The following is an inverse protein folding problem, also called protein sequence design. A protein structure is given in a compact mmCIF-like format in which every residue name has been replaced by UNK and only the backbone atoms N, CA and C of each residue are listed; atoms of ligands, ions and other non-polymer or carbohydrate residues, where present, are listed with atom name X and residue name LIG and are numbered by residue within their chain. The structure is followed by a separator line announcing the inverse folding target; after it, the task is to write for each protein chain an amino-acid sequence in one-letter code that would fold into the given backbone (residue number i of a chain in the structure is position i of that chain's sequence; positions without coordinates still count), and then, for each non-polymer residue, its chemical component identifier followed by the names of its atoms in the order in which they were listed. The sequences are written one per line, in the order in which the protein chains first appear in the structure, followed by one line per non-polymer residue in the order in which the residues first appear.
data_IF_629572894109
#
_entry.id   IF_629572894109
#
_cell.length_a   1.000
_cell.length_b   1.000
_cell.length_c   1.000
_cell.angle_alpha   90.00
_cell.angle_beta   90.00
_cell.angle_gamma   90.00
#
_symmetry.space_group_name_H-M   'P 1'
#
loop_
_entity.id
_entity.type
_entity.pdbx_description
1 polymer ?
#
# COMPACT_ATOMS: atom_id res chain seq x y z
N UNK A 1 2.87 5.28 -5.88
CA UNK A 1 1.86 3.92 -6.50
C UNK A 1 1.72 2.71 -5.81
N UNK A 2 0.72 2.05 -5.56
CA UNK A 2 0.66 1.21 -4.84
C UNK A 2 1.33 0.01 -5.36
N UNK A 3 2.21 -0.97 -4.67
CA UNK A 3 3.13 -1.89 -4.79
C UNK A 3 2.28 -2.97 -5.38
N UNK A 4 1.27 -2.91 -4.30
CA UNK A 4 0.32 -4.36 -4.78
C UNK A 4 -0.64 -4.79 -5.79
N UNK A 5 -0.46 -3.45 -6.23
CA UNK A 5 -1.41 -3.64 -7.59
C UNK A 5 -0.65 -3.81 -9.45
N UNK A 6 -1.07 -4.06 -10.17
CA UNK A 6 -0.27 -4.55 -11.41
C UNK A 6 -0.69 -3.26 -12.62
N UNK A 7 0.63 -2.53 -12.76
CA UNK A 7 0.87 -1.51 -13.53
C UNK A 7 0.64 -1.87 -14.74
N UNK A 8 0.50 -0.87 -15.93
CA UNK A 8 1.25 -1.36 -17.73
C UNK A 8 2.82 -1.73 -17.74
N UNK A 9 3.24 -1.20 -16.74
CA UNK A 9 4.87 -1.36 -16.99
C UNK A 9 5.45 -2.11 -15.40
N UNK A 10 4.64 -2.43 -14.99
CA UNK A 10 5.53 -3.17 -13.60
C UNK A 10 4.52 -4.52 -13.06
N UNK A 11 4.93 -5.42 -12.73
CA UNK A 11 4.51 -6.03 -11.74
C UNK A 11 4.16 -5.48 -10.57
N UNK A 12 2.71 -6.43 -10.01
CA UNK A 12 2.61 -6.69 -8.36
C UNK A 12 3.79 -7.00 -7.61
N UNK A 13 4.01 -6.83 -6.47
CA UNK A 13 4.98 -6.94 -5.28
C UNK A 13 4.53 -8.53 -4.86
N UNK A 14 4.92 -9.58 -3.95
CA UNK A 14 4.11 -10.33 -3.45
C UNK A 14 4.22 -10.12 -2.22
N UNK A 15 2.74 -9.88 -1.71
CA UNK A 15 2.40 -9.56 -0.47
C UNK A 15 2.62 -10.46 0.68
N UNK A 16 2.93 -11.63 0.57
CA UNK A 16 3.43 -12.34 1.71
C UNK A 16 4.54 -12.26 1.81
N UNK A 17 5.61 -11.32 1.00
CA UNK A 17 6.83 -10.92 1.81
C UNK A 17 6.98 -10.08 2.88
N UNK A 18 5.63 -9.07 2.88
CA UNK A 18 5.45 -8.19 3.82
C UNK A 18 4.33 -8.30 5.17
N UNK A 19 5.20 -8.87 6.11
CA UNK A 19 5.55 -8.63 7.69
C UNK A 19 5.37 -6.85 8.55
N UNK A 20 4.64 -6.66 9.59
CA UNK A 20 4.41 -5.71 9.72
C UNK A 20 5.28 -5.95 11.10
N UNK A 21 4.98 -6.83 11.77
CA UNK A 21 5.99 -7.30 12.51
C UNK A 21 7.15 -8.25 12.44
N UNK A 22 7.25 -8.30 11.25
CA UNK A 22 8.81 -9.04 10.92
C UNK A 22 9.78 -8.37 10.81
N UNK A 23 11.54 -8.88 10.49
CA UNK A 23 12.58 -7.88 9.96
C UNK A 23 12.00 -6.91 8.88
N UNK A 24 13.34 -6.13 9.10
CA UNK A 24 13.77 -4.89 8.49
C UNK A 24 13.20 -4.57 7.11
N UNK A 25 13.63 -5.87 6.39
CA UNK A 25 13.57 -6.27 5.06
C UNK A 25 12.03 -7.19 4.33
N UNK A 26 11.20 -7.27 5.83
CA UNK A 26 9.73 -7.89 5.47
C UNK A 26 8.94 -6.23 5.62
N UNK A 27 9.72 -5.83 6.65
CA UNK A 27 8.55 -4.66 6.75
C UNK A 27 8.58 -4.06 5.46
N UNK A 28 9.81 -3.51 4.80
CA UNK A 28 10.19 -2.67 3.93
C UNK A 28 9.76 -3.33 2.46
N UNK A 29 9.48 -4.41 2.58
CA UNK A 29 8.35 -4.95 1.34
C UNK A 29 7.17 -4.48 1.06
N UNK A 30 6.55 -4.17 2.37
CA UNK A 30 5.74 -3.17 1.80
C UNK A 30 5.32 -1.73 1.46
N UNK A 31 6.69 -0.88 1.04
CA UNK A 31 7.24 -0.26 0.32
C UNK A 31 6.72 0.02 -0.46
N UNK A 32 6.32 1.08 -1.17
CA UNK A 32 6.41 1.28 -2.37
C UNK A 32 7.82 0.85 -3.65
N UNK A 33 7.45 0.65 -4.62
CA UNK A 33 8.48 0.03 -5.44
C UNK A 33 9.46 1.41 -5.36
N UNK A 34 8.89 2.50 -6.05
CA UNK A 34 9.82 3.98 -5.65
C UNK A 34 10.96 3.78 -4.85
N UNK A 35 11.94 5.12 -4.52
CA UNK A 35 13.08 4.83 -3.90
C UNK A 35 13.90 3.60 -3.52
N UNK A 36 13.75 2.64 -4.39
CA UNK A 36 14.09 1.18 -4.28
C UNK A 36 13.59 0.16 -2.98
N UNK A 37 12.55 0.65 -2.82
CA UNK A 37 11.72 0.23 -1.35
C UNK A 37 12.35 0.76 0.16
N UNK A 38 13.15 1.73 -0.12
CA UNK A 38 13.59 2.28 1.06
C UNK A 38 12.71 2.91 2.17
N UNK A 39 11.79 3.61 1.19
CA UNK A 39 10.53 4.59 1.80
C UNK A 39 9.99 5.01 0.72
N UNK A 40 8.82 5.73 0.55
CA UNK A 40 8.00 6.69 0.30
C UNK A 40 7.56 8.48 1.12
N UNK A 41 7.51 8.90 0.00
CA UNK A 41 6.51 10.48 0.03
C UNK A 41 5.00 10.06 0.70
N UNK A 42 4.52 10.43 1.85
CA UNK A 42 3.58 10.43 2.21
C UNK A 42 3.19 11.63 2.35
N UNK A 43 1.79 12.49 1.32
CA UNK A 43 1.09 13.40 1.72
C UNK A 43 -0.15 12.83 3.17
N UNK A 44 -0.36 13.64 3.83
CA UNK A 44 -1.27 13.56 4.99
C UNK A 44 -1.95 14.75 4.63
N UNK A 45 -3.28 14.58 5.97
CA UNK A 45 -4.46 15.06 5.86
C UNK A 45 -4.21 16.73 6.04
N UNK A 46 -3.42 17.07 6.80
CA UNK A 46 -2.88 18.69 7.28
C UNK A 46 -1.82 19.48 6.07
N UNK A 47 -2.26 18.56 4.38
CA UNK A 47 -1.07 18.82 3.47
C UNK A 47 0.25 19.17 3.97
N UNK A 48 0.86 18.99 5.36
CA UNK A 48 2.26 18.39 5.19
C UNK A 48 2.73 16.72 4.11
N UNK A 49 4.01 16.79 3.81
CA UNK A 49 4.56 16.11 3.35
C UNK A 49 5.86 15.57 3.92
N UNK A 50 5.73 14.25 3.90
CA UNK A 50 7.03 13.19 5.01
C UNK A 50 7.77 12.10 4.27
N UNK A 51 8.87 11.99 4.20
CA UNK A 51 9.14 10.78 3.93
C UNK A 51 9.54 9.58 5.21
N UNK A 52 8.85 8.39 4.24
CA UNK A 52 8.92 7.48 5.74
C UNK A 52 8.85 6.35 5.13
N UNK A 53 9.83 5.83 6.26
CA UNK A 53 10.37 4.67 5.93
C UNK A 53 9.86 3.14 6.28
N UNK A 54 8.48 3.17 6.48
CA UNK A 54 7.64 2.11 6.76
C UNK A 54 6.13 2.73 5.77
N UNK A 55 5.74 1.57 5.31
CA UNK A 55 4.24 1.42 5.08
C UNK A 55 3.41 2.05 6.07
N UNK A 56 3.41 1.46 7.19
CA UNK A 56 2.50 1.22 8.39
C UNK A 56 2.85 2.66 9.05
N UNK A 57 2.25 3.96 8.33
CA UNK A 57 2.13 5.24 8.81
C UNK A 57 0.92 5.97 8.27
N UNK A 58 0.11 5.20 8.17
CA UNK A 58 -1.54 5.45 8.74
C UNK A 58 -1.33 5.67 10.64
N UNK A 59 -2.98 6.68 10.35
CA UNK A 59 -3.35 7.31 11.79
C UNK A 59 -3.47 5.73 12.64
N UNK A 60 -3.63 4.86 12.53
CA UNK A 60 -3.58 3.31 13.44
C UNK A 60 -1.95 2.46 13.46
N UNK A 61 -1.09 3.05 12.44
CA UNK A 61 -0.15 2.19 12.27
C UNK A 61 -0.38 1.40 10.80
N UNK A 62 -1.16 1.84 10.41
CA UNK A 62 -1.86 0.71 9.14
C UNK A 62 -1.23 1.09 8.21
N UNK A 63 -1.11 0.13 7.21
CA UNK A 63 -0.22 0.19 6.10
C UNK A 63 -1.30 0.76 4.85
N UNK A 64 -0.68 2.41 4.62
CA UNK A 64 -1.56 3.19 3.73
C UNK A 64 -1.53 2.99 2.25
N UNK A 65 -0.99 1.33 2.14
CA UNK A 65 -1.84 0.72 0.41
C UNK A 65 -2.85 -0.41 0.83
N UNK A 66 -3.50 -0.77 1.83
CA UNK A 66 -3.88 -1.85 1.97
C UNK A 66 -5.13 -0.99 2.68
N UNK A 67 -6.42 -1.55 2.82
CA UNK A 67 -7.39 -1.40 3.54
C UNK A 67 -8.16 -2.26 4.41
N UNK A 68 -8.56 -2.00 5.42
CA UNK A 68 -8.74 -2.50 6.51
C UNK A 68 -10.47 -3.95 6.26
N UNK A 69 -10.38 -5.10 6.50
CA UNK A 69 -11.22 -5.72 6.37
C UNK A 69 -12.23 -5.89 7.84
N UNK A 70 -11.73 -5.45 8.54
CA UNK A 70 -11.74 -6.18 10.12
C UNK A 70 -11.37 -6.60 10.68
N UNK A 71 -10.36 -7.01 10.40
CA UNK A 71 -9.02 -7.96 10.67
C UNK A 71 -7.62 -7.48 11.12
N UNK A 72 -6.37 -8.03 11.13
CA UNK A 72 -5.54 -6.99 11.18
C UNK A 72 -5.35 -6.02 10.33
N UNK A 73 -5.36 -4.58 10.95
CA UNK A 73 -5.24 -3.22 10.88
C UNK A 73 -3.88 -3.11 10.38
N UNK A 74 -2.42 -3.54 10.78
CA UNK A 74 -1.76 -3.35 10.60
C UNK A 74 -1.03 -4.28 8.66
N UNK A 75 -1.84 -4.95 8.57
CA UNK A 75 -1.58 -5.86 7.37
C UNK A 75 -2.80 -5.25 6.47
N UNK A 76 -4.04 -4.84 6.64
CA UNK A 76 -5.10 -5.20 5.77
C UNK A 76 -5.11 -5.94 4.90
N UNK A 77 -6.07 -5.64 3.79
CA UNK A 77 -6.06 -6.58 2.91
C UNK A 77 -5.79 -5.65 0.84
N UNK A 78 -5.31 -6.37 0.02
CA UNK A 78 -5.20 -5.56 -1.24
C UNK A 78 -5.99 -5.24 -2.01
N UNK A 79 -6.18 -3.55 -2.15
CA UNK A 79 -7.57 -3.76 -2.76
C UNK A 79 -7.35 -3.64 -4.30
N UNK A 80 -8.37 -4.08 -4.49
CA UNK A 80 -9.10 -4.05 -5.88
C UNK A 80 -9.97 -3.40 -6.79
N UNK A 81 -10.06 -3.38 -8.06
CA UNK A 81 -10.93 -2.22 -8.82
C UNK A 81 -12.35 -2.61 -8.05
N UNK A 82 -12.90 -1.59 -7.66
CA UNK A 82 -14.48 -1.64 -7.24
C UNK A 82 -13.99 -1.25 -5.39
N UNK A 83 -13.24 -2.01 -4.74
CA UNK A 83 -12.78 -1.73 -3.01
C UNK A 83 -13.90 -0.47 -3.02
N UNK A 84 -13.99 -0.65 -1.19
CA UNK A 84 -14.50 0.42 -1.06
C UNK A 84 -13.67 0.78 0.57
N UNK A 85 -13.94 1.82 0.93
CA UNK A 85 -13.31 2.18 2.07
C UNK A 85 -13.81 1.81 3.41
N UNK A 86 -13.62 0.89 3.93
CA UNK A 86 -14.31 0.13 5.54
C UNK A 86 -14.72 0.78 6.69
N UNK A 87 -13.96 1.85 6.78
CA UNK A 87 -14.58 3.23 7.73
C UNK A 87 -13.79 4.52 7.25
N UNK A 88 -14.54 5.67 8.17
CA UNK A 88 -14.46 6.83 7.96
C UNK A 88 -12.63 7.12 7.72
N UNK A 89 -11.59 6.27 8.35
CA UNK A 89 -10.64 6.66 8.79
C UNK A 89 -9.55 5.35 7.76
N UNK A 90 -10.32 4.98 6.75
CA UNK A 90 -10.00 4.26 6.05
C UNK A 90 -9.78 4.77 4.67
N UNK A 91 -8.74 4.41 3.88
CA UNK A 91 -8.57 4.99 2.55
C UNK A 91 -7.70 4.15 1.26
N UNK A 92 -8.11 4.57 0.41
CA UNK A 92 -7.73 3.07 -0.26
C UNK A 92 -7.07 4.14 -2.02
N UNK A 93 -5.33 3.50 -2.12
CA UNK A 93 -5.17 4.13 -2.94
C UNK A 93 -5.02 3.01 -3.94
N UNK A 94 -5.59 3.33 -5.26
CA UNK A 94 -5.30 2.18 -6.71
C UNK A 94 -5.09 2.67 -7.30
N UNK A 95 -4.73 2.39 -8.95
CA UNK A 95 -4.56 3.09 -9.97
C UNK A 95 -5.13 1.58 -10.75
N UNK A 96 -4.71 2.74 -12.23
CA UNK A 96 -5.78 2.02 -13.50
C UNK A 96 -4.87 0.55 -13.62
N UNK A 97 -5.75 -0.96 -13.71
CA UNK A 97 -5.09 -1.77 -14.23
C UNK A 97 -4.60 -1.38 -15.76
N UNK A 98 -3.48 -2.81 -16.10
CA UNK A 98 -3.09 -2.64 -17.32
C UNK A 98 -3.99 -3.44 -18.24
N UNK A 99 -4.52 -2.42 -19.36
CA UNK A 99 -5.18 -2.50 -20.27
C UNK A 99 -5.08 -4.23 -20.40
N UNK A 100 -6.36 -4.57 -20.53
CA UNK A 100 -7.19 -5.90 -21.02
C UNK A 100 -6.25 -5.90 -22.22
N UNK A 101 -5.75 -7.26 -22.98
CA UNK A 101 -5.07 -7.45 -23.74
C UNK A 101 -6.95 -8.00 -25.00
N UNK A 102 -7.26 -6.28 -25.59
CA UNK A 102 -8.11 -6.62 -26.70
C UNK A 102 -7.79 -8.02 -27.31
N UNK A 103 -8.36 -9.23 -27.38
CA UNK A 103 -8.12 -10.41 -28.03
C UNK A 103 -8.52 -10.16 -29.45
#
# INVERSE_FOLDING_TARGET
RNPWIDTHAVRARDFSLFKWDGNIKQQKAGNAIAHKGEGQNVLFLDSHVSFEKFPFCGVNDDNIYTYWDGEDIQRGVVPVLGSQPADRLDSLLVHDPPAANQK
#
